data_IF_832841706723
#
_entry.id   IF_832841706723
#
_cell.length_a   1.000
_cell.length_b   1.000
_cell.length_c   1.000
_cell.angle_alpha   90.00
_cell.angle_beta   90.00
_cell.angle_gamma   90.00
#
_symmetry.space_group_name_H-M   'P 1'
#
loop_
_entity.id
_entity.type
_entity.pdbx_description
1 polymer ?
#
# COMPACT_ATOMS: atom_id res chain seq x y z
N UNK A 1 12.57 12.28 13.40
CA UNK A 1 11.51 12.30 14.49
C UNK A 1 10.16 12.14 13.58
N UNK A 2 9.62 13.54 12.92
CA UNK A 2 8.22 13.19 12.49
C UNK A 2 7.99 12.42 11.25
N UNK A 3 8.61 11.82 10.43
CA UNK A 3 8.84 10.61 9.20
C UNK A 3 8.22 9.17 10.49
N UNK A 4 9.29 8.86 11.09
CA UNK A 4 8.86 7.53 12.10
C UNK A 4 7.47 7.39 12.25
N UNK A 5 7.00 8.69 12.96
CA UNK A 5 5.77 8.93 13.39
C UNK A 5 4.63 8.57 12.37
N UNK A 6 4.90 9.34 11.29
CA UNK A 6 4.05 8.89 9.87
C UNK A 6 3.88 7.77 9.44
N UNK A 7 4.82 7.25 9.79
CA UNK A 7 5.02 5.61 9.40
C UNK A 7 4.06 4.98 10.30
N UNK A 8 5.12 5.03 11.08
CA UNK A 8 4.15 4.16 12.22
C UNK A 8 2.43 4.04 12.49
N UNK A 9 1.98 5.59 12.25
CA UNK A 9 0.77 5.77 11.96
C UNK A 9 -0.25 5.16 10.45
N UNK A 10 0.89 4.65 9.36
CA UNK A 10 0.12 4.10 8.19
C UNK A 10 0.04 2.80 8.40
N UNK A 11 0.86 2.27 9.29
CA UNK A 11 1.47 1.04 9.61
C UNK A 11 -0.03 0.98 10.32
N UNK A 12 -0.35 1.88 11.46
CA UNK A 12 -1.47 1.34 12.12
C UNK A 12 -3.08 1.42 11.59
N UNK A 13 -2.94 2.35 10.16
CA UNK A 13 -3.99 2.51 9.11
C UNK A 13 -4.28 1.26 9.04
N UNK A 14 -3.40 0.30 8.48
CA UNK A 14 -3.35 -1.32 7.49
C UNK A 14 -3.77 -2.17 8.65
N UNK A 15 -3.25 -2.09 9.97
CA UNK A 15 -3.84 -3.03 10.78
C UNK A 15 -5.54 -2.67 11.41
N UNK A 16 -5.77 -1.34 11.08
CA UNK A 16 -7.29 -0.82 11.89
C UNK A 16 -7.88 -1.80 10.35
N UNK A 17 -7.31 -1.08 9.08
CA UNK A 17 -8.40 -1.39 7.97
C UNK A 17 -8.55 -2.94 7.84
N UNK A 18 -7.37 -3.36 8.46
CA UNK A 18 -7.14 -4.94 8.33
C UNK A 18 -7.89 -6.02 9.47
N UNK A 19 -7.73 -5.08 10.53
CA UNK A 19 -8.59 -5.95 11.73
C UNK A 19 -9.97 -5.74 11.58
N UNK A 20 -10.69 -5.25 10.78
CA UNK A 20 -12.34 -4.76 10.62
C UNK A 20 -13.05 -6.19 10.12
N UNK A 21 -12.52 -6.96 9.49
CA UNK A 21 -12.74 -7.98 9.31
C UNK A 21 -12.99 -9.29 9.96
N UNK A 22 -11.34 -9.22 10.60
CA UNK A 22 -11.34 -10.11 11.90
C UNK A 22 -12.22 -9.84 13.27
N UNK A 23 -12.80 -8.63 13.19
CA UNK A 23 -13.55 -8.61 14.70
C UNK A 23 -15.09 -8.24 14.53
N UNK A 24 -15.42 -7.88 13.74
CA UNK A 24 -16.74 -7.62 13.18
C UNK A 24 -17.33 -7.69 11.64
N UNK A 25 -18.51 -8.08 11.32
CA UNK A 25 -18.98 -8.60 9.90
C UNK A 25 -19.80 -7.65 9.22
N UNK A 26 -19.45 -7.04 7.88
CA UNK A 26 -20.39 -6.66 7.03
C UNK A 26 -19.89 -4.58 7.16
N UNK A 27 -18.89 -4.85 6.63
CA UNK A 27 -18.52 -3.68 5.41
C UNK A 27 -19.55 -3.99 4.37
N UNK A 28 -20.29 -3.49 3.27
CA UNK A 28 -20.63 -3.92 2.63
C UNK A 28 -20.12 -3.54 1.17
N UNK A 29 -20.32 -4.63 0.07
CA UNK A 29 -18.76 -4.93 -0.92
C UNK A 29 -18.97 -3.40 -1.61
N UNK A 30 -20.17 -2.79 -1.79
CA UNK A 30 -20.78 -1.32 -2.29
C UNK A 30 -19.99 0.10 -1.64
N UNK A 31 -19.99 -0.45 -0.14
CA UNK A 31 -19.25 0.98 0.31
C UNK A 31 -17.75 0.61 0.09
N UNK A 32 -17.54 -0.71 0.14
CA UNK A 32 -15.69 -1.20 -0.28
C UNK A 32 -15.49 -0.12 -1.10
N UNK A 33 -15.78 -0.65 -2.21
CA UNK A 33 -16.04 -0.24 -3.67
C UNK A 33 -15.70 1.17 -3.84
N UNK A 34 -16.13 2.34 -3.41
CA UNK A 34 -16.66 3.22 -3.10
C UNK A 34 -15.44 3.88 -2.54
N UNK A 35 -15.10 3.23 -1.14
CA UNK A 35 -13.66 3.99 -0.30
C UNK A 35 -12.59 3.75 -1.62
N UNK A 36 -12.24 2.28 -1.67
CA UNK A 36 -11.48 2.00 -2.55
C UNK A 36 -11.22 3.15 -3.57
N UNK A 37 -12.11 3.38 -4.55
CA UNK A 37 -12.13 4.46 -5.32
C UNK A 37 -11.78 5.48 -5.08
N UNK A 38 -12.47 6.21 -3.95
CA UNK A 38 -12.27 7.73 -3.43
C UNK A 38 -10.69 7.76 -3.29
N UNK A 39 -10.34 6.61 -2.25
CA UNK A 39 -8.81 6.64 -2.54
C UNK A 39 -7.77 6.35 -2.84
N UNK A 40 -8.36 5.65 -4.39
CA UNK A 40 -7.73 5.80 -5.75
C UNK A 40 -7.41 6.95 -6.34
N UNK A 41 -8.52 7.72 -6.27
CA UNK A 41 -8.12 9.04 -6.90
C UNK A 41 -7.67 10.04 -6.47
N UNK A 42 -7.45 9.97 -4.79
CA UNK A 42 -6.91 11.15 -3.96
C UNK A 42 -5.28 10.71 -4.12
N UNK A 43 -4.50 9.34 -3.80
CA UNK A 43 -3.53 8.86 -4.15
C UNK A 43 -3.00 9.04 -5.66
N UNK A 44 -4.02 8.64 -6.52
CA UNK A 44 -3.58 9.26 -8.26
C UNK A 44 -3.20 10.88 -8.30
N UNK A 45 -4.06 11.88 -7.95
CA UNK A 45 -4.17 13.10 -7.56
C UNK A 45 -2.71 13.08 -6.94
N UNK A 46 -2.35 12.76 -5.93
CA UNK A 46 -1.32 13.16 -4.92
C UNK A 46 0.12 12.96 -5.60
N UNK A 47 -0.03 11.88 -6.41
CA UNK A 47 0.81 11.05 -7.52
C UNK A 47 1.26 12.04 -8.73
N UNK A 48 0.67 12.09 -9.20
CA UNK A 48 0.49 12.91 -10.60
C UNK A 48 0.26 14.84 -10.56
N UNK A 49 -0.39 15.21 -9.59
CA UNK A 49 -0.56 16.66 -9.53
C UNK A 49 0.68 17.21 -8.31
N UNK A 50 1.16 16.57 -7.51
CA UNK A 50 2.18 17.01 -6.49
C UNK A 50 3.62 16.41 -6.64
N UNK A 51 3.59 15.00 -6.86
CA UNK A 51 5.02 14.07 -6.67
C UNK A 51 5.49 14.50 -7.76
N UNK A 52 4.71 13.92 -9.08
CA UNK A 52 5.58 14.41 -10.46
C UNK A 52 6.03 15.45 -10.79
N UNK A 53 5.15 16.59 -10.33
CA UNK A 53 5.25 17.87 -10.53
C UNK A 53 6.55 18.32 -9.56
N UNK A 54 6.75 17.72 -8.43
CA UNK A 54 7.75 18.31 -7.72
C UNK A 54 8.92 17.87 -8.04
N UNK A 55 8.99 16.46 -8.87
CA UNK A 55 9.93 15.42 -8.92
C UNK A 55 10.61 16.22 -10.20
N UNK A 56 9.42 17.08 -11.37
CA UNK A 56 10.38 17.63 -12.86
C UNK A 56 10.59 18.79 -11.92
N UNK A 57 10.90 19.66 -11.26
CA UNK A 57 11.00 20.90 -10.75
C UNK A 57 12.57 20.58 -10.25
N UNK A 58 12.63 19.63 -9.80
CA UNK A 58 13.78 19.47 -8.80
C UNK A 58 14.93 18.90 -9.49
N UNK A 59 14.29 17.91 -10.25
CA UNK A 59 15.66 17.13 -11.13
C UNK A 59 15.26 16.58 -12.98
N UNK A 60 14.78 17.76 -13.29
CA UNK A 60 14.18 18.02 -14.45
C UNK A 60 13.47 16.56 -15.39
N UNK A 61 14.32 16.63 -16.58
CA UNK A 61 13.51 15.49 -18.07
C UNK A 61 13.92 14.25 -17.11
N UNK A 62 14.57 14.01 -16.24
CA UNK A 62 15.17 13.02 -15.44
C UNK A 62 14.46 11.89 -14.52
N UNK A 63 13.51 13.20 -13.77
CA UNK A 63 12.33 12.22 -13.18
C UNK A 63 11.27 12.13 -13.93
N UNK A 64 11.04 12.25 -14.88
CA UNK A 64 10.43 10.99 -15.70
C UNK A 64 10.56 9.63 -16.28
N UNK A 65 11.47 9.33 -16.60
CA UNK A 65 12.18 8.39 -16.61
C UNK A 65 12.51 7.60 -15.45
N UNK A 66 12.43 8.05 -14.41
CA UNK A 66 12.72 7.57 -13.14
C UNK A 66 10.98 7.42 -12.43
N UNK A 67 9.91 7.76 -12.81
CA UNK A 67 8.63 7.66 -12.80
C UNK A 67 8.08 6.50 -13.82
N UNK A 68 8.42 6.58 -14.81
CA UNK A 68 8.23 5.07 -15.96
C UNK A 68 8.90 4.07 -15.34
N UNK A 69 10.17 4.14 -14.57
CA UNK A 69 10.66 2.69 -14.47
C UNK A 69 9.77 2.68 -12.84
N UNK A 70 9.76 3.03 -12.32
CA UNK A 70 8.91 2.91 -11.04
C UNK A 70 7.67 2.37 -11.09
N UNK A 71 6.38 2.89 -12.29
CA UNK A 71 5.64 2.01 -12.66
C UNK A 71 5.89 0.88 -12.91
N UNK A 72 6.64 0.91 -14.14
CA UNK A 72 7.21 -0.38 -14.43
C UNK A 72 7.72 -1.84 -13.61
N UNK A 73 8.43 -1.39 -12.90
CA UNK A 73 8.41 -2.13 -11.62
C UNK A 73 7.36 -2.74 -10.95
N UNK A 74 7.00 -1.75 -10.46
CA UNK A 74 5.48 -1.71 -9.66
C UNK A 74 4.20 -2.54 -10.38
N UNK A 75 4.28 -2.17 -11.42
CA UNK A 75 3.27 -3.02 -12.80
C UNK A 75 3.70 -4.57 -12.62
N UNK A 76 5.36 -4.82 -13.04
CA UNK A 76 5.46 -6.09 -13.22
C UNK A 76 5.79 -6.75 -11.26
N UNK A 77 5.26 -6.04 -10.35
CA UNK A 77 5.65 -6.98 -9.42
C UNK A 77 3.73 -7.28 -8.89
N UNK A 78 3.07 -6.26 -9.37
CA UNK A 78 1.43 -6.73 -9.49
C UNK A 78 1.20 -7.88 -10.19
N UNK A 79 1.49 -7.75 -11.40
CA UNK A 79 1.88 -8.81 -12.48
C UNK A 79 1.88 -10.23 -12.02
N UNK A 80 2.93 -10.15 -11.13
CA UNK A 80 3.34 -11.54 -10.96
C UNK A 80 2.66 -11.90 -9.53
N UNK A 81 2.01 -11.18 -8.92
CA UNK A 81 1.53 -11.35 -8.04
C UNK A 81 -0.16 -11.84 -9.00
N UNK A 82 -0.35 -11.30 -9.73
CA UNK A 82 -1.60 -11.85 -10.44
C UNK A 82 -1.73 -12.86 -11.83
N UNK A 83 -0.61 -13.26 -11.66
CA UNK A 83 -0.66 -14.16 -12.66
C UNK A 83 -0.59 -16.07 -11.71
N UNK A 84 -0.35 -15.96 -10.86
CA UNK A 84 -1.31 -16.98 -9.90
C UNK A 84 -2.60 -17.14 -9.58
N UNK A 85 -3.31 -16.05 -9.64
CA UNK A 85 -4.98 -16.18 -9.64
C UNK A 85 -5.28 -16.84 -10.78
N UNK A 86 -5.41 -17.81 -10.59
CA UNK A 86 -5.86 -18.88 -11.61
C UNK A 86 -7.49 -18.05 -11.31
N UNK A 87 -8.28 -18.01 -12.25
CA UNK A 87 -9.91 -17.49 -12.12
C UNK A 87 -10.99 -18.39 -12.81
N UNK A 88 -10.47 -19.56 -12.85
CA UNK A 88 -11.54 -21.13 -13.11
C UNK A 88 -11.68 -21.54 -11.91
N UNK A 89 -13.38 -21.86 -11.84
CA UNK A 89 -13.86 -22.68 -10.26
C UNK A 89 -13.17 -24.00 -10.47
N UNK A 90 -12.05 -24.41 -10.46
CA UNK A 90 -11.98 -25.51 -10.60
C UNK A 90 -10.28 -25.98 -10.79
N UNK A 91 -9.62 -25.68 -9.97
CA UNK A 91 -8.03 -25.40 -10.02
C UNK A 91 -7.60 -26.15 -8.24
N UNK A 92 -7.24 -26.98 -8.24
CA UNK A 92 -7.11 -27.74 -6.54
C UNK A 92 -5.64 -27.02 -6.01
N UNK A 93 -5.14 -25.77 -6.46
CA UNK A 93 -4.27 -24.99 -6.32
C UNK A 93 -4.05 -23.79 -6.14
N UNK A 94 -4.68 -23.35 -4.66
CA UNK A 94 -4.88 -21.91 -4.27
C UNK A 94 -3.98 -21.50 -3.52
N UNK A 95 -2.86 -20.66 -4.50
CA UNK A 95 -1.50 -20.81 -4.27
C UNK A 95 -1.56 -18.98 -4.15
N UNK A 96 -2.63 -18.50 -4.72
CA UNK A 96 -2.70 -17.05 -4.93
C UNK A 96 -2.18 -15.85 -3.31
N UNK A 97 -2.41 -16.81 -2.27
CA UNK A 97 -2.32 -15.87 -0.65
C UNK A 97 -0.81 -15.45 -0.86
N UNK A 98 -0.14 -16.51 -1.00
CA UNK A 98 1.71 -16.04 -0.47
C UNK A 98 1.98 -14.48 -1.91
N UNK A 99 1.64 -14.63 -2.87
CA UNK A 99 2.30 -13.86 -4.12
C UNK A 99 1.45 -12.61 -3.95
N UNK A 100 0.19 -12.63 -3.51
CA UNK A 100 -0.47 -11.16 -3.27
C UNK A 100 0.05 -10.76 -2.10
N UNK A 101 0.37 -11.74 -0.56
CA UNK A 101 1.27 -11.06 0.36
C UNK A 101 2.54 -10.40 0.17
N UNK A 102 3.44 -10.79 -0.81
CA UNK A 102 4.31 -10.57 -0.86
C UNK A 102 3.78 -9.06 -1.58
N UNK A 103 3.03 -8.84 -3.16
CA UNK A 103 3.45 -7.91 -3.53
C UNK A 103 2.56 -6.87 -2.71
N UNK A 104 1.81 -7.05 -1.97
CA UNK A 104 1.26 -5.98 -0.65
C UNK A 104 2.23 -5.55 0.26
N UNK A 105 3.36 -6.44 0.36
CA UNK A 105 4.41 -6.28 1.48
C UNK A 105 5.58 -5.17 1.05
N UNK A 106 5.43 -5.27 -0.04
CA UNK A 106 6.40 -3.89 -1.30
C UNK A 106 5.87 -3.40 -1.84
N UNK A 107 4.73 -3.18 -1.66
CA UNK A 107 3.60 -2.17 -1.97
C UNK A 107 3.72 -1.18 -0.74
N UNK A 108 3.66 -1.83 0.35
CA UNK A 108 3.97 -1.17 2.09
C UNK A 108 4.79 -0.72 1.91
N UNK A 109 6.19 -1.18 1.92
CA UNK A 109 7.20 -0.84 1.54
C UNK A 109 7.35 0.61 1.06
N UNK A 110 6.88 0.38 -0.16
CA UNK A 110 7.16 1.64 -1.33
C UNK A 110 6.40 3.07 -0.66
N UNK A 111 5.08 2.35 0.31
CA UNK A 111 4.40 3.86 0.87
C UNK A 111 5.31 4.31 1.59
N UNK A 112 5.97 3.81 2.72
CA UNK A 112 6.87 4.25 4.13
C UNK A 112 7.88 5.00 3.10
N UNK A 113 8.93 4.48 2.08
CA UNK A 113 9.75 5.09 1.41
C UNK A 113 9.08 6.64 0.72
N UNK A 114 8.07 6.94 0.01
CA UNK A 114 7.36 8.04 -0.29
C UNK A 114 7.25 9.10 0.78
N UNK A 115 6.26 8.73 2.11
CA UNK A 115 6.53 9.72 3.35
C UNK A 115 7.41 9.69 3.57
N UNK A 116 8.70 9.26 3.62
CA UNK A 116 10.05 9.43 4.17
C UNK A 116 10.68 10.37 3.38
N UNK A 117 10.75 10.61 2.08
CA UNK A 117 11.35 11.30 0.83
C UNK A 117 10.30 12.59 0.39
N UNK A 118 8.85 12.50 0.90
CA UNK A 118 8.33 13.74 0.38
C UNK A 118 8.56 14.29 1.71
N UNK A 119 8.99 14.41 3.03
CA UNK A 119 8.88 14.84 3.64
C UNK A 119 10.48 15.68 3.85
N UNK A 120 11.03 14.76 3.02
CA UNK A 120 12.92 15.32 2.67
C UNK A 120 13.02 16.69 1.86
N UNK A 121 12.02 16.64 0.95
CA UNK A 121 11.91 17.51 0.04
C UNK A 121 11.20 19.08 0.13
N UNK A 122 9.90 18.08 0.90
CA UNK A 122 8.69 19.15 1.64
C UNK A 122 7.82 19.38 2.41
N UNK A 123 7.86 20.14 3.50
CA UNK A 123 6.73 19.56 4.48
C UNK A 123 5.00 19.32 4.26
N UNK A 124 5.04 20.67 3.13
CA UNK A 124 3.75 20.32 2.57
C UNK A 124 3.49 19.22 1.81
N UNK A 125 3.87 18.65 1.08
CA UNK A 125 4.33 17.50 0.18
C UNK A 125 4.25 15.89 1.06
N UNK A 126 5.04 16.25 2.15
CA UNK A 126 5.24 15.20 3.14
C UNK A 126 3.74 14.77 3.81
N UNK A 127 2.75 15.75 3.89
CA UNK A 127 1.66 15.78 4.60
C UNK A 127 0.37 15.45 3.77
N UNK A 128 0.50 15.96 2.48
CA UNK A 128 -0.13 15.66 1.36
C UNK A 128 -0.01 14.00 1.29
N UNK A 129 0.88 13.39 0.97
CA UNK A 129 1.57 12.24 0.85
C UNK A 129 1.09 11.44 2.11
N UNK A 130 0.91 11.56 3.23
CA UNK A 130 0.76 10.57 4.29
C UNK A 130 -1.02 10.62 4.44
N UNK A 131 -1.29 11.34 4.41
CA UNK A 131 -3.02 11.66 3.90
C UNK A 131 -3.15 10.88 2.98
N UNK A 132 -2.94 10.80 2.15
CA UNK A 132 -3.28 9.77 1.06
C UNK A 132 -3.04 8.50 0.76
N UNK A 133 -1.67 8.26 1.76
CA UNK A 133 -1.40 6.94 2.03
C UNK A 133 -2.51 6.63 3.39
N UNK A 134 -2.54 7.31 4.39
CA UNK A 134 -3.82 6.71 5.50
C UNK A 134 -4.90 6.26 4.66
N UNK A 135 -5.08 7.09 3.92
CA UNK A 135 -6.77 7.31 2.90
C UNK A 135 -6.92 5.77 2.44
N UNK A 136 -5.83 5.42 1.47
CA UNK A 136 -5.69 3.99 1.05
C UNK A 136 -5.34 2.94 1.55
N UNK A 137 -4.67 3.09 2.70
CA UNK A 137 -4.55 2.15 3.93
C UNK A 137 -5.29 1.35 4.44
N UNK A 138 -6.60 1.94 4.98
CA UNK A 138 -7.66 1.30 5.43
C UNK A 138 -8.53 0.24 4.55
N UNK A 139 -8.87 0.83 3.55
CA UNK A 139 -9.01 -0.19 2.69
C UNK A 139 -8.38 -1.45 1.91
N UNK A 140 -7.19 -1.14 1.83
CA UNK A 140 -6.38 -1.77 1.73
C UNK A 140 -6.16 -3.39 2.43
N UNK A 141 -6.31 -2.98 3.50
CA UNK A 141 -6.10 -3.36 5.15
C UNK A 141 -7.25 -4.28 4.82
N UNK A 142 -8.38 -4.09 4.96
CA UNK A 142 -9.43 -4.83 4.85
C UNK A 142 -9.37 -5.72 3.68
N UNK A 143 -9.10 -5.31 2.43
CA UNK A 143 -9.25 -6.24 1.35
C UNK A 143 -7.62 -7.35 1.57
N UNK A 144 -7.01 -7.45 2.09
CA UNK A 144 -5.68 -8.37 2.29
C UNK A 144 -6.63 -9.27 3.27
N UNK A 145 -7.54 -9.06 4.39
CA UNK A 145 -7.52 -9.82 5.66
C UNK A 145 -8.41 -10.26 5.02
N UNK A 146 -9.54 -10.02 3.95
CA UNK A 146 -10.21 -10.72 3.25
C UNK A 146 -10.04 -12.40 2.57
N UNK A 147 -9.14 -11.83 1.80
CA UNK A 147 -8.20 -12.45 1.16
C UNK A 147 -7.27 -13.64 1.88
N UNK A 148 -6.94 -13.32 3.06
CA UNK A 148 -6.41 -14.27 3.86
C UNK A 148 -7.15 -15.16 4.62
N UNK A 149 -8.63 -14.59 4.86
CA UNK A 149 -9.55 -14.96 5.53
C UNK A 149 -9.96 -16.55 4.20
N UNK A 150 -10.19 -15.93 3.38
CA UNK A 150 -10.86 -16.42 1.92
C UNK A 150 -9.72 -17.92 1.62
N UNK A 151 -8.33 -18.13 1.91
CA UNK A 151 -7.41 -18.57 1.87
C UNK A 151 -6.73 -19.07 3.23
N UNK A 152 -8.00 -19.37 3.99
CA UNK A 152 -7.64 -20.78 5.18
C UNK A 152 -6.80 -20.29 6.40
N UNK A 153 -6.35 -18.64 6.43
CA UNK A 153 -5.78 -18.02 7.37
C UNK A 153 -6.57 -18.09 8.73
N UNK A 154 -5.65 -18.60 9.75
CA UNK A 154 -7.17 -18.45 11.09
C UNK A 154 -7.06 -17.04 11.27
N UNK A 155 -7.41 -16.12 12.18
CA UNK A 155 -7.28 -14.58 12.70
C UNK A 155 -5.98 -14.69 13.01
N UNK A 156 -5.29 -15.21 14.37
CA UNK A 156 -3.97 -15.22 14.58
C UNK A 156 -2.91 -14.58 13.48
N UNK A 157 -3.00 -15.65 13.06
CA UNK A 157 -2.34 -15.73 11.90
C UNK A 157 -2.74 -14.28 10.70
N UNK A 158 -3.80 -13.78 11.05
CA UNK A 158 -3.92 -12.54 9.66
C UNK A 158 -3.12 -11.41 10.48
N UNK A 159 -3.59 -11.28 12.05
CA UNK A 159 -2.91 -10.37 12.64
C UNK A 159 -1.66 -10.02 12.73
N UNK A 160 -0.83 -11.49 12.89
CA UNK A 160 0.29 -11.30 12.71
C UNK A 160 0.92 -10.54 11.04
N UNK A 161 0.08 -11.36 10.06
CA UNK A 161 0.67 -10.71 8.94
C UNK A 161 0.75 -9.41 8.28
N UNK A 162 -0.58 -8.92 9.13
CA UNK A 162 -0.82 -7.56 8.84
C UNK A 162 0.13 -6.26 9.20
N UNK A 163 0.70 -6.76 11.04
CA UNK A 163 1.49 -6.48 11.82
C UNK A 163 2.90 -6.23 11.01
N UNK A 164 3.18 -7.28 10.27
CA UNK A 164 4.45 -7.52 9.11
C UNK A 164 4.26 -6.52 7.82
N UNK A 165 3.22 -6.78 7.42
CA UNK A 165 3.28 -5.57 5.89
C UNK A 165 2.88 -4.23 6.55
N UNK A 166 2.56 -3.95 7.81
CA UNK A 166 2.57 -2.26 8.57
C UNK A 166 3.52 -2.09 8.47
N UNK A 167 4.76 -3.12 9.55
CA UNK A 167 6.06 -2.83 9.62
C UNK A 167 7.29 -2.30 8.50
N UNK A 168 6.23 -3.16 7.59
CA UNK A 168 7.41 -3.10 6.38
C UNK A 168 7.27 -1.77 5.56
N UNK A 169 6.33 -0.41 6.06
CA UNK A 169 6.15 0.43 5.62
C UNK A 169 7.26 1.51 6.66
N UNK A 170 7.28 0.84 7.64
CA UNK A 170 8.40 1.24 9.12
C UNK A 170 9.97 1.27 8.08
N UNK A 171 10.20 0.50 7.46
CA UNK A 171 11.45 -0.06 7.16
C UNK A 171 11.60 0.70 6.16
N UNK A 172 10.49 0.67 5.01
CA UNK A 172 10.74 1.88 3.92
C UNK A 172 10.63 3.20 3.98
N UNK A 173 10.21 3.73 4.63
CA UNK A 173 10.89 4.91 5.94
C UNK A 173 11.83 5.09 6.15
N UNK A 174 12.50 3.98 7.04
CA UNK A 174 13.91 4.37 7.37
C UNK A 174 14.68 4.23 5.71
N UNK A 175 14.38 3.21 5.21
CA UNK A 175 15.44 2.93 4.07
C UNK A 175 15.07 4.83 3.60
N UNK A 176 14.25 5.10 3.11
CA UNK A 176 13.88 6.45 2.55
C UNK A 176 14.32 7.61 3.16
N UNK A 177 14.65 7.75 4.68
CA UNK A 177 15.36 8.22 4.76
C UNK A 177 17.26 8.27 4.96
N UNK A 178 17.42 7.53 4.09
CA UNK A 178 19.04 7.49 4.23
C UNK A 178 19.38 8.00 2.83
N UNK A 179 18.22 8.33 1.26
CA UNK A 179 18.59 8.81 0.36
C UNK A 179 18.07 10.51 0.15
#
# INVERSE_FOLDING_TARGET
>A
MYVLFYSILAAGATVLGGGLPLVHKKISQKQLTLLVAFSAGVLLSTGLNHMVVESYTKAGRWSMLFVSLGFMILYGFEKMAMIHACREQQCDIHHFGHAALFGMGFHSFLDGFAIAVSFEFEKSLGLLVILAVILHRLPTGFSTSTIMLANNYNHTRSWWTLGLIGGLAVVGALCGMLV
#
